data_IF_517127508728
#
_entry.id   IF_517127508728
#
_cell.length_a   1.000
_cell.length_b   1.000
_cell.length_c   1.000
_cell.angle_alpha   90.00
_cell.angle_beta   90.00
_cell.angle_gamma   90.00
#
_symmetry.space_group_name_H-M   'P 1'
#
loop_
_entity.id
_entity.type
_entity.pdbx_description
1 polymer ?
#
# COMPACT_ATOMS: atom_id res chain seq x y z
N UNK A 1 -20.99 68.89 19.08
CA UNK A 1 -19.84 70.33 18.25
C UNK A 1 -18.42 69.87 18.41
N UNK A 2 -17.99 69.31 17.37
CA UNK A 2 -16.91 70.56 16.64
C UNK A 2 -15.40 70.20 17.21
N UNK A 3 -14.45 69.63 16.68
CA UNK A 3 -13.56 69.77 15.40
C UNK A 3 -12.30 68.69 15.46
N UNK A 4 -12.39 68.44 14.69
CA UNK A 4 -11.05 67.76 13.76
C UNK A 4 -9.74 68.52 14.33
N UNK A 5 -8.17 67.78 14.52
CA UNK A 5 -7.61 66.65 13.49
C UNK A 5 -5.84 66.23 13.82
N UNK A 6 -4.57 66.27 13.23
CA UNK A 6 -4.62 65.88 12.32
C UNK A 6 -2.92 65.18 11.81
N UNK A 7 -3.23 64.03 11.00
CA UNK A 7 -2.17 63.04 10.60
C UNK A 7 -0.71 62.79 11.54
N UNK A 8 -0.56 60.94 11.13
CA UNK A 8 0.76 60.66 10.37
C UNK A 8 1.58 60.98 10.60
N UNK A 9 2.81 59.94 11.06
CA UNK A 9 3.91 59.34 10.18
C UNK A 9 3.98 57.64 10.73
N UNK A 10 4.93 56.91 9.67
CA UNK A 10 5.06 55.54 10.08
C UNK A 10 5.60 55.34 10.98
N UNK A 11 5.53 54.11 11.84
CA UNK A 11 6.77 52.95 11.46
C UNK A 11 6.18 51.89 12.08
N UNK A 12 6.92 50.44 11.94
CA UNK A 12 6.22 48.91 12.27
C UNK A 12 6.92 48.69 13.58
N UNK A 13 6.07 48.28 14.45
CA UNK A 13 6.58 47.04 15.30
C UNK A 13 5.17 46.32 15.34
N UNK A 14 4.73 44.96 15.44
CA UNK A 14 3.72 44.35 15.91
C UNK A 14 4.52 43.66 17.73
N UNK A 15 3.31 43.69 18.67
CA UNK A 15 3.45 43.60 19.65
C UNK A 15 3.53 41.94 19.87
N UNK A 16 4.90 41.33 20.58
CA UNK A 16 4.95 40.15 20.86
C UNK A 16 4.61 39.79 22.49
N UNK A 17 3.33 39.49 22.16
CA UNK A 17 2.61 38.53 23.15
C UNK A 17 3.28 37.34 23.88
N UNK A 18 3.90 37.58 25.31
CA UNK A 18 4.55 36.37 25.60
C UNK A 18 3.84 35.78 27.29
N UNK A 19 3.24 34.50 26.57
CA UNK A 19 2.14 33.82 27.25
C UNK A 19 3.22 32.53 28.15
N UNK A 20 3.94 33.08 29.38
CA UNK A 20 4.68 31.87 30.17
C UNK A 20 3.20 31.21 30.75
N UNK A 21 3.19 30.40 30.83
CA UNK A 21 2.32 29.19 31.53
C UNK A 21 3.67 28.37 31.90
N UNK A 22 3.71 27.98 33.17
CA UNK A 22 4.26 26.69 33.78
C UNK A 22 3.50 25.53 33.52
N UNK A 23 4.35 24.40 32.98
CA UNK A 23 3.87 23.43 32.98
C UNK A 23 4.02 22.43 34.62
N UNK A 24 2.98 21.44 35.13
CA UNK A 24 3.35 21.02 36.22
C UNK A 24 4.41 20.23 36.40
N UNK A 25 4.75 19.44 37.41
CA UNK A 25 5.53 18.25 37.63
C UNK A 25 4.65 17.03 37.17
N UNK A 26 5.38 15.76 36.27
CA UNK A 26 5.22 14.60 36.12
C UNK A 26 5.60 13.93 36.83
N UNK A 27 5.09 13.21 37.18
CA UNK A 27 4.83 12.54 38.43
C UNK A 27 5.78 10.83 37.73
N UNK A 28 6.81 10.17 38.75
CA UNK A 28 7.76 9.23 38.44
C UNK A 28 7.24 7.94 37.68
N UNK A 29 5.88 7.47 38.34
CA UNK A 29 5.21 6.06 37.76
C UNK A 29 4.64 5.75 36.53
N UNK A 30 4.09 7.55 36.35
CA UNK A 30 3.87 7.29 34.70
C UNK A 30 5.26 7.41 33.70
N UNK A 31 6.44 8.02 33.66
CA UNK A 31 7.18 7.55 32.89
C UNK A 31 7.73 6.20 32.77
N UNK A 32 7.77 5.04 33.91
CA UNK A 32 8.22 3.49 33.87
C UNK A 32 6.70 2.91 33.29
N UNK A 33 5.53 3.45 33.70
CA UNK A 33 4.40 2.81 32.52
C UNK A 33 4.67 2.60 31.35
N UNK A 34 4.47 4.03 30.93
CA UNK A 34 5.41 4.05 29.59
C UNK A 34 6.62 3.60 28.56
N UNK A 35 7.52 3.66 29.67
CA UNK A 35 8.73 2.53 29.50
C UNK A 35 8.09 1.19 29.25
N UNK A 36 7.21 0.70 30.50
CA UNK A 36 6.93 -0.34 29.98
C UNK A 36 5.92 -1.28 29.11
N UNK A 37 5.11 -0.32 28.73
CA UNK A 37 4.13 0.15 27.64
C UNK A 37 4.90 -0.06 25.97
N UNK A 38 6.06 0.18 25.86
CA UNK A 38 6.88 0.69 24.70
C UNK A 38 8.02 -0.48 24.61
N UNK A 39 8.09 -1.02 25.81
CA UNK A 39 8.72 -2.23 26.18
C UNK A 39 7.92 -3.93 25.55
N UNK A 40 7.02 -3.56 25.56
CA UNK A 40 5.16 -4.71 25.66
C UNK A 40 5.38 -4.72 23.93
N UNK A 41 5.41 -3.29 23.35
CA UNK A 41 4.54 -2.92 21.94
C UNK A 41 6.60 -3.70 21.03
N UNK A 42 7.52 -3.62 22.23
CA UNK A 42 8.62 -4.58 21.46
C UNK A 42 8.81 -6.01 21.56
N UNK A 43 8.20 -6.60 22.26
CA UNK A 43 8.10 -7.89 23.01
C UNK A 43 6.89 -8.34 21.82
N UNK A 44 6.10 -8.15 21.99
CA UNK A 44 5.08 -8.58 20.98
C UNK A 44 4.88 -8.10 19.31
N UNK A 45 5.97 -9.14 19.04
CA UNK A 45 6.45 -8.49 17.30
C UNK A 45 5.30 -8.44 16.17
N UNK A 46 4.91 -7.44 16.81
CA UNK A 46 3.89 -6.72 15.21
C UNK A 46 4.30 -5.74 15.19
N UNK A 47 5.08 -5.56 14.29
CA UNK A 47 5.86 -4.31 13.75
C UNK A 47 5.23 -3.94 12.34
N UNK A 48 4.33 -4.13 12.24
CA UNK A 48 2.88 -3.14 11.17
C UNK A 48 3.84 -1.64 11.86
N UNK A 49 4.55 -0.92 11.16
CA UNK A 49 4.99 0.07 11.07
C UNK A 49 3.76 1.03 10.42
N UNK A 50 3.36 2.15 11.03
CA UNK A 50 2.24 2.99 10.37
C UNK A 50 3.08 4.40 10.43
N UNK A 51 3.49 4.05 8.92
CA UNK A 51 4.29 5.45 8.67
C UNK A 51 3.54 5.72 7.50
N UNK A 52 2.81 7.40 7.97
CA UNK A 52 1.88 7.99 7.45
C UNK A 52 2.63 8.45 5.92
N UNK A 53 2.22 8.03 4.98
CA UNK A 53 2.96 8.61 3.68
C UNK A 53 1.78 9.48 2.81
N UNK A 54 2.24 10.64 2.46
CA UNK A 54 1.49 11.47 1.82
C UNK A 54 1.59 11.02 0.64
N UNK A 55 0.42 10.63 -0.77
CA UNK A 55 0.48 10.85 -1.90
C UNK A 55 0.78 12.03 -2.53
N UNK A 56 2.31 12.41 -3.25
CA UNK A 56 2.57 13.68 -3.65
C UNK A 56 2.13 14.23 -5.07
N UNK A 57 0.96 13.84 -5.43
CA UNK A 57 0.01 13.82 -6.15
C UNK A 57 -0.83 12.98 -6.65
N UNK A 58 -2.54 13.43 -7.15
CA UNK A 58 -3.29 12.81 -7.68
C UNK A 58 -2.88 11.49 -9.23
N UNK A 59 -2.73 10.25 -9.40
CA UNK A 59 -2.94 9.63 -9.66
C UNK A 59 -4.17 8.71 -9.81
N UNK A 60 -4.78 8.35 -11.19
CA UNK A 60 -6.03 7.60 -11.56
C UNK A 60 -5.77 5.80 -11.18
N UNK A 61 -3.88 5.58 -11.57
CA UNK A 61 -3.84 4.09 -11.69
C UNK A 61 -3.13 3.67 -10.28
N UNK A 62 -3.02 4.54 -9.13
CA UNK A 62 -2.59 4.18 -7.70
C UNK A 62 -3.24 5.54 -6.91
N UNK A 63 -3.89 5.48 -5.83
CA UNK A 63 -4.54 5.89 -4.73
C UNK A 63 -4.40 5.61 -3.48
N UNK A 64 -4.13 6.15 -2.44
CA UNK A 64 -4.03 5.41 -0.84
C UNK A 64 -5.04 5.97 -0.52
N UNK A 65 -6.24 5.45 0.16
CA UNK A 65 -7.14 6.01 1.14
C UNK A 65 -6.47 5.96 2.69
N UNK A 66 -6.35 6.94 3.75
CA UNK A 66 -6.85 6.52 5.06
C UNK A 66 -7.67 6.31 5.59
N UNK A 67 -8.38 5.46 5.96
CA UNK A 67 -9.69 4.90 6.71
C UNK A 67 -10.34 5.41 7.82
N UNK A 68 -8.96 6.63 8.43
CA UNK A 68 -9.02 7.22 9.60
C UNK A 68 -10.43 8.51 9.62
N UNK A 69 -10.24 9.24 8.32
CA UNK A 69 -11.31 9.56 7.93
C UNK A 69 -12.61 9.62 7.72
N UNK A 70 -13.13 8.52 7.74
CA UNK A 70 -14.50 8.08 7.23
C UNK A 70 -15.53 7.82 8.79
N UNK A 71 -16.75 8.02 8.44
CA UNK A 71 -17.75 7.65 9.57
C UNK A 71 -17.86 6.79 10.02
N UNK A 72 -17.74 6.34 11.56
CA UNK A 72 -17.97 4.93 12.16
C UNK A 72 -18.93 4.27 11.56
N UNK A 73 -18.40 3.01 11.18
CA UNK A 73 -18.99 1.41 10.72
C UNK A 73 -19.21 1.30 9.14
N UNK A 74 -18.75 2.21 8.09
CA UNK A 74 -18.83 2.42 6.74
C UNK A 74 -17.69 3.24 6.05
N UNK A 75 -16.93 2.51 5.45
CA UNK A 75 -15.95 3.61 4.42
C UNK A 75 -16.68 3.45 3.47
N UNK A 76 -17.30 4.49 2.66
CA UNK A 76 -17.51 4.84 1.22
C UNK A 76 -16.46 5.61 0.24
N UNK A 77 -15.63 4.81 -0.55
CA UNK A 77 -14.79 5.67 -1.75
C UNK A 77 -15.19 5.67 -2.88
N UNK A 78 -15.46 7.23 -3.53
CA UNK A 78 -15.90 7.27 -4.69
C UNK A 78 -14.55 7.06 -5.90
N UNK A 79 -14.67 6.90 -6.54
CA UNK A 79 -13.10 6.60 -7.38
C UNK A 79 -13.32 7.40 -8.33
N UNK A 80 -12.01 7.96 -8.71
CA UNK A 80 -11.81 9.48 -9.20
C UNK A 80 -11.84 8.56 -11.09
N UNK A 81 -12.01 7.77 -11.52
CA UNK A 81 -12.30 6.93 -12.77
C UNK A 81 -12.90 5.35 -12.30
N UNK A 82 -13.93 5.10 -13.07
CA UNK A 82 -14.27 3.91 -12.91
C UNK A 82 -13.52 2.45 -13.29
N UNK A 83 -13.07 1.94 -11.93
CA UNK A 83 -12.45 1.20 -11.49
C UNK A 83 -11.45 -0.25 -13.17
N UNK A 84 -12.23 -0.41 -14.47
CA UNK A 84 -12.29 -1.33 -15.17
C UNK A 84 -11.23 -2.46 -15.14
N UNK A 85 -11.43 -2.81 -16.48
CA UNK A 85 -10.30 -3.78 -16.80
C UNK A 85 -9.24 -3.35 -16.31
N UNK A 86 -8.38 -4.55 -15.76
CA UNK A 86 -6.59 -4.66 -14.78
C UNK A 86 -7.31 -3.79 -13.79
N UNK A 87 -7.96 -3.32 -13.35
CA UNK A 87 -8.47 -2.60 -12.02
C UNK A 87 -7.73 -3.22 -10.83
N UNK A 88 -7.35 -3.15 -9.80
CA UNK A 88 -6.94 -3.73 -8.28
C UNK A 88 -7.49 -2.79 -7.31
N UNK A 89 -7.61 -3.71 -6.50
CA UNK A 89 -7.85 -3.27 -4.92
C UNK A 89 -7.12 -3.76 -3.56
N UNK A 90 -6.85 -3.21 -2.91
CA UNK A 90 -5.93 -4.07 -1.95
C UNK A 90 -6.78 -3.41 -0.45
N UNK A 91 -7.25 -4.17 0.21
CA UNK A 91 -7.52 -3.87 1.62
C UNK A 91 -7.08 -4.31 3.05
N UNK A 92 -6.20 -3.69 3.79
CA UNK A 92 -5.59 -4.37 4.26
C UNK A 92 -5.96 -3.85 6.00
N UNK A 93 -6.59 -5.06 6.94
CA UNK A 93 -6.76 -4.39 8.19
C UNK A 93 -6.62 -5.46 9.02
N UNK A 94 -7.15 -5.37 10.69
CA UNK A 94 -7.55 -6.44 11.31
C UNK A 94 -8.92 -6.93 11.83
N UNK A 95 -9.31 -7.47 12.11
CA UNK A 95 -11.15 -8.34 12.07
C UNK A 95 -10.90 -8.16 13.56
N UNK A 96 -11.60 -7.18 13.98
CA UNK A 96 -12.18 -7.65 15.59
C UNK A 96 -13.70 -7.57 15.88
N UNK A 97 -13.93 -7.04 16.83
CA UNK A 97 -15.05 -7.59 17.25
C UNK A 97 -15.99 -5.86 18.26
N UNK A 98 -16.57 -5.43 17.15
CA UNK A 98 -17.35 -4.37 17.94
C UNK A 98 -18.92 -4.20 18.76
N UNK A 99 -18.46 -4.84 20.16
CA UNK A 99 -19.35 -5.26 21.13
C UNK A 99 -19.04 -6.18 22.42
N UNK A 100 -20.14 -5.83 23.33
CA UNK A 100 -19.90 -6.30 24.89
C UNK A 100 -20.25 -7.83 25.01
N UNK A 101 -20.59 -8.90 24.19
CA UNK A 101 -20.94 -10.23 23.70
C UNK A 101 -19.66 -11.10 23.15
N UNK A 102 -19.25 -11.93 23.73
CA UNK A 102 -18.05 -13.06 22.86
C UNK A 102 -18.70 -13.89 21.94
N UNK A 103 -20.08 -13.89 21.68
CA UNK A 103 -20.97 -14.42 20.52
C UNK A 103 -21.65 -13.68 19.43
N UNK A 104 -21.06 -12.93 19.01
CA UNK A 104 -21.12 -12.58 17.21
C UNK A 104 -20.07 -12.72 16.20
N UNK A 105 -20.35 -13.32 15.39
CA UNK A 105 -19.52 -13.42 14.59
C UNK A 105 -19.01 -12.37 13.76
N UNK A 106 -18.07 -11.79 13.77
CA UNK A 106 -17.24 -10.59 13.14
C UNK A 106 -17.72 -10.47 11.87
N UNK A 107 -17.86 -9.21 11.28
CA UNK A 107 -17.84 -9.79 9.14
C UNK A 107 -17.27 -8.51 8.80
N UNK A 108 -17.07 -8.81 7.88
CA UNK A 108 -16.56 -7.86 6.64
C UNK A 108 -17.05 -7.73 5.21
N UNK A 109 -18.20 -6.67 5.06
CA UNK A 109 -18.64 -6.45 3.73
C UNK A 109 -17.90 -5.17 2.71
N UNK A 110 -17.52 -6.41 1.42
CA UNK A 110 -16.70 -5.31 0.27
C UNK A 110 -17.84 -5.27 -0.68
N UNK A 111 -18.18 -4.21 -1.30
CA UNK A 111 -19.32 -4.04 -2.55
C UNK A 111 -18.77 -3.23 -3.11
N UNK A 112 -18.54 -3.57 -4.51
CA UNK A 112 -18.20 -2.79 -5.64
C UNK A 112 -19.18 -2.46 -6.64
N UNK A 113 -19.68 -0.84 -6.42
CA UNK A 113 -20.82 -0.57 -6.62
C UNK A 113 -20.73 0.48 -8.01
N UNK A 114 -21.87 0.92 -8.81
CA UNK A 114 -22.30 1.97 -9.57
C UNK A 114 -22.94 2.82 -9.31
N UNK A 115 -22.76 4.08 -9.31
CA UNK A 115 -24.01 5.32 -9.33
C UNK A 115 -25.39 5.19 -10.00
N UNK A 116 -25.36 4.66 -10.68
CA UNK A 116 -26.47 4.52 -11.41
C UNK A 116 -27.84 4.01 -10.84
N UNK A 117 -27.35 3.44 -9.65
CA UNK A 117 -28.76 3.40 -8.62
C UNK A 117 -27.93 2.74 -7.11
N UNK A 118 -28.47 3.44 -6.02
CA UNK A 118 -27.71 2.91 -5.04
C UNK A 118 -27.69 1.44 -4.56
N UNK A 119 -28.62 0.54 -4.73
CA UNK A 119 -28.80 -0.63 -4.88
C UNK A 119 -28.07 -1.11 -6.21
N UNK A 120 -27.60 -0.99 -6.85
CA UNK A 120 -26.69 -1.70 -7.75
C UNK A 120 -25.61 -2.02 -7.55
N UNK A 121 -24.75 -2.94 -7.22
CA UNK A 121 -23.73 -3.56 -7.21
C UNK A 121 -23.24 -4.42 -8.37
N UNK A 122 -21.86 -4.96 -8.18
CA UNK A 122 -21.11 -5.19 -9.68
C UNK A 122 -20.94 -6.37 -8.86
N UNK A 123 -20.27 -6.63 -7.70
CA UNK A 123 -19.42 -7.62 -6.69
C UNK A 123 -20.10 -7.34 -5.00
N UNK A 124 -20.68 -8.49 -4.49
CA UNK A 124 -20.42 -8.24 -3.00
C UNK A 124 -19.70 -9.34 -2.52
N UNK A 125 -18.64 -8.99 -1.62
CA UNK A 125 -18.21 -9.73 -1.19
C UNK A 125 -18.17 -9.61 0.66
N UNK A 126 -19.27 -11.22 1.31
CA UNK A 126 -19.46 -10.57 2.92
C UNK A 126 -18.70 -11.91 3.28
N UNK A 127 -17.54 -11.72 4.43
CA UNK A 127 -16.55 -12.30 5.10
C UNK A 127 -16.58 -12.82 6.69
N UNK A 128 -16.18 -13.67 7.39
CA UNK A 128 -16.61 -13.78 8.43
C UNK A 128 -15.50 -14.62 9.19
N UNK A 129 -15.44 -14.81 10.70
CA UNK A 129 -14.37 -15.81 11.05
C UNK A 129 -15.33 -17.09 11.77
N UNK A 130 -16.60 -17.54 11.68
CA UNK A 130 -17.09 -18.75 11.31
C UNK A 130 -17.57 -19.39 10.31
N UNK A 131 -17.91 -18.14 9.30
CA UNK A 131 -18.95 -18.73 8.00
C UNK A 131 -17.86 -18.66 6.73
N UNK A 132 -18.32 -19.72 5.90
CA UNK A 132 -17.92 -19.52 4.45
C UNK A 132 -18.19 -18.17 4.21
N UNK A 133 -17.08 -17.51 3.20
CA UNK A 133 -17.57 -16.64 2.50
C UNK A 133 -18.03 -16.26 1.39
N UNK A 134 -19.91 -15.39 1.31
CA UNK A 134 -20.50 -15.41 0.70
C UNK A 134 -20.04 -14.57 -0.68
N UNK A 135 -20.36 -14.74 -1.65
CA UNK A 135 -20.33 -13.56 -2.97
C UNK A 135 -21.40 -13.44 -3.56
N UNK A 136 -21.77 -12.42 -3.83
CA UNK A 136 -22.77 -11.81 -4.62
C UNK A 136 -22.60 -11.08 -5.65
N UNK A 137 -23.10 -11.98 -6.98
CA UNK A 137 -22.91 -11.21 -8.43
C UNK A 137 -23.59 -10.34 -8.29
N UNK A 138 -23.60 -9.12 -9.86
CA UNK A 138 -24.49 -8.10 -10.14
C UNK A 138 -25.73 -8.46 -10.40
N UNK A 139 -26.22 -10.07 -10.89
CA UNK A 139 -27.49 -10.47 -10.87
C UNK A 139 -28.30 -10.48 -9.84
N UNK A 140 -27.49 -10.35 -8.77
CA UNK A 140 -28.36 -10.62 -7.50
C UNK A 140 -28.47 -12.26 -7.13
N UNK A 141 -27.57 -13.11 -7.97
CA UNK A 141 -27.26 -14.55 -8.47
C UNK A 141 -25.88 -14.70 -6.67
N UNK A 142 -26.64 -15.40 -5.49
CA UNK A 142 -25.26 -15.66 -4.96
C UNK A 142 -24.28 -16.86 -5.58
N UNK A 143 -23.15 -17.04 -5.05
CA UNK A 143 -22.33 -18.19 -5.65
C UNK A 143 -22.24 -19.50 -4.34
N UNK A 144 -21.86 -20.34 -5.00
CA UNK A 144 -21.56 -21.42 -3.70
C UNK A 144 -20.71 -20.84 -2.64
N UNK A 145 -21.16 -21.42 -1.19
CA UNK A 145 -20.31 -20.25 -0.16
C UNK A 145 -18.67 -21.48 -0.51
N UNK A 146 -17.91 -20.39 -0.76
CA UNK A 146 -16.71 -20.00 -0.66
C UNK A 146 -16.18 -20.32 0.48
N UNK A 147 -15.02 -21.35 0.66
CA UNK A 147 -14.53 -21.84 2.13
C UNK A 147 -13.09 -21.15 2.20
N UNK A 148 -13.70 -20.16 2.41
CA UNK A 148 -11.88 -18.72 3.38
C UNK A 148 -12.43 -18.36 4.35
N UNK A 149 -12.03 -17.87 4.95
CA UNK A 149 -12.50 -16.83 6.44
C UNK A 149 -11.48 -15.70 6.84
N UNK A 150 -11.76 -15.32 7.92
CA UNK A 150 -10.71 -14.19 8.65
C UNK A 150 -11.10 -14.24 9.71
N UNK A 151 -9.86 -14.96 10.74
CA UNK A 151 -9.71 -15.19 11.89
C UNK A 151 -9.67 -14.26 12.80
N UNK A 152 -10.36 -14.05 13.45
CA UNK A 152 -11.02 -13.14 14.88
C UNK A 152 -9.22 -12.87 15.24
N UNK A 153 -9.18 -11.53 15.54
CA UNK A 153 -8.34 -10.44 16.24
C UNK A 153 -7.28 -10.57 14.79
N UNK A 154 -7.12 -11.24 13.68
CA UNK A 154 -6.02 -11.01 13.19
C UNK A 154 -5.85 -10.57 12.42
N UNK A 155 -4.95 -9.70 11.32
CA UNK A 155 -4.33 -9.11 10.43
C UNK A 155 -4.61 -9.62 8.89
N UNK A 156 -5.00 -9.07 7.86
CA UNK A 156 -5.61 -9.52 6.83
C UNK A 156 -5.13 -8.71 5.54
N UNK A 157 -4.90 -9.06 4.60
CA UNK A 157 -4.41 -8.94 2.77
C UNK A 157 -5.32 -9.01 2.04
N UNK A 158 -6.54 -8.37 1.40
CA UNK A 158 -7.49 -8.80 0.44
C UNK A 158 -7.32 -7.99 -0.80
N UNK A 159 -6.81 -8.95 -1.79
CA UNK A 159 -6.87 -8.22 -3.54
C UNK A 159 -7.69 -8.62 -4.08
N UNK A 160 -8.45 -7.73 -4.30
CA UNK A 160 -9.39 -7.71 -5.93
C UNK A 160 -9.05 -7.37 -7.02
N UNK A 161 -8.64 -8.24 -8.04
CA UNK A 161 -8.48 -7.68 -9.13
C UNK A 161 -9.00 -8.25 -10.45
N UNK A 162 -9.70 -7.39 -11.29
CA UNK A 162 -10.89 -7.36 -12.35
C UNK A 162 -9.69 -7.75 -13.52
N UNK A 163 -10.04 -8.68 -13.76
CA UNK A 163 -9.90 -9.08 -15.56
C UNK A 163 -11.35 -8.31 -16.08
N UNK A 164 -11.60 -9.19 -17.56
CA UNK A 164 -12.81 -8.65 -18.16
C UNK A 164 -13.50 -8.83 -17.98
N UNK A 165 -13.83 -10.32 -17.61
CA UNK A 165 -15.22 -11.43 -17.40
C UNK A 165 -15.26 -11.91 -15.93
N UNK A 166 -13.77 -11.65 -15.12
CA UNK A 166 -13.67 -12.36 -13.82
C UNK A 166 -13.21 -11.63 -13.20
N UNK A 167 -13.35 -11.33 -11.31
CA UNK A 167 -12.56 -11.00 -10.45
C UNK A 167 -12.01 -12.05 -9.73
N UNK A 168 -10.66 -12.04 -9.76
CA UNK A 168 -9.75 -13.34 -9.00
C UNK A 168 -9.71 -12.11 -7.61
N UNK A 169 -10.07 -13.33 -6.52
CA UNK A 169 -9.98 -13.04 -4.85
C UNK A 169 -8.63 -13.28 -4.50
N UNK A 170 -7.89 -12.80 -3.50
CA UNK A 170 -6.59 -13.22 -2.94
C UNK A 170 -6.52 -12.89 -1.08
N UNK A 171 -6.51 -13.75 -0.18
CA UNK A 171 -6.49 -13.28 0.88
C UNK A 171 -5.07 -13.77 1.47
N UNK A 172 -4.41 -13.09 1.84
CA UNK A 172 -3.11 -13.56 2.46
C UNK A 172 -2.37 -13.74 1.54
N UNK A 173 -2.69 -13.31 0.13
CA UNK A 173 -1.52 -13.31 -1.01
C UNK A 173 -2.12 -14.88 -1.62
N UNK A 174 -2.55 -15.70 -1.00
CA UNK A 174 -3.55 -16.78 -1.78
C UNK A 174 -4.77 -16.68 -2.51
N UNK A 175 -4.80 -17.35 -3.91
CA UNK A 175 -5.94 -16.77 -4.41
C UNK A 175 -7.25 -17.97 -3.64
N UNK A 176 -8.21 -17.36 -3.20
CA UNK A 176 -9.03 -18.01 -2.48
C UNK A 176 -10.83 -17.96 -3.29
N UNK A 177 -10.63 -17.53 -4.56
CA UNK A 177 -12.43 -17.09 -5.26
C UNK A 177 -11.77 -16.63 -6.43
N UNK A 178 -12.46 -17.27 -7.61
CA UNK A 178 -12.77 -16.24 -8.84
C UNK A 178 -14.34 -15.99 -9.25
N UNK A 179 -14.92 -15.06 -9.20
CA UNK A 179 -16.11 -14.57 -9.14
C UNK A 179 -16.44 -13.78 -10.61
N UNK A 180 -17.34 -14.33 -11.66
CA UNK A 180 -17.85 -13.65 -13.00
C UNK A 180 -18.56 -12.81 -12.88
N UNK A 181 -17.86 -11.35 -13.82
CA UNK A 181 -18.22 -10.32 -13.87
C UNK A 181 -19.79 -10.79 -14.66
N UNK A 182 -20.87 -10.34 -14.52
CA UNK A 182 -22.31 -10.81 -14.89
C UNK A 182 -23.24 -9.24 -15.53
N UNK A 183 -23.74 -9.65 -16.36
CA UNK A 183 -24.51 -7.99 -16.80
C UNK A 183 -25.04 -7.68 -15.60
N UNK A 184 -25.97 -6.96 -15.49
CA UNK A 184 -25.63 -5.68 -16.69
C UNK A 184 -24.80 -4.78 -16.39
N UNK A 185 -23.72 -5.03 -15.21
CA UNK A 185 -22.45 -4.35 -14.47
C UNK A 185 -20.96 -5.04 -15.04
N UNK A 186 -20.69 -3.96 -15.71
CA UNK A 186 -19.13 -4.44 -16.14
C UNK A 186 -18.09 -4.35 -15.19
N UNK A 187 -16.85 -4.31 -15.43
CA UNK A 187 -15.98 -3.86 -14.61
C UNK A 187 -15.65 -2.47 -14.52
N UNK A 188 -16.08 -2.03 -15.94
CA UNK A 188 -15.98 -0.29 -16.16
C UNK A 188 -16.89 0.63 -15.70
N UNK A 189 -18.15 -0.33 -15.09
CA UNK A 189 -19.15 0.91 -14.31
C UNK A 189 -18.89 0.69 -12.98
N UNK A 190 -17.70 -0.26 -12.14
CA UNK A 190 -17.82 -0.15 -10.58
C UNK A 190 -16.92 1.71 -10.39
N UNK A 191 -17.79 2.43 -9.61
CA UNK A 191 -17.46 3.73 -10.08
C UNK A 191 -17.28 4.11 -8.00
N UNK A 192 -17.96 3.06 -7.29
CA UNK A 192 -17.65 3.42 -5.98
C UNK A 192 -17.14 1.64 -5.05
N UNK A 193 -16.35 1.88 -4.23
CA UNK A 193 -16.15 0.91 -3.31
C UNK A 193 -16.97 0.95 -1.72
N UNK A 194 -17.97 0.11 -1.35
CA UNK A 194 -17.99 0.08 0.18
C UNK A 194 -17.39 -0.94 0.76
N UNK A 195 -16.71 -0.16 2.35
CA UNK A 195 -16.28 -1.19 2.88
C UNK A 195 -16.89 -1.43 4.56
N UNK A 196 -17.37 -2.60 5.06
CA UNK A 196 -18.67 -2.26 6.35
C UNK A 196 -18.02 -3.30 6.79
N UNK A 197 -18.79 -3.03 8.39
CA UNK A 197 -18.37 -4.49 9.67
C UNK A 197 -17.17 -4.19 10.73
N UNK A 198 -16.84 -4.78 10.99
CA UNK A 198 -15.85 -5.45 12.24
C UNK A 198 -14.57 -5.63 11.86
N UNK A 199 -13.92 -4.03 10.96
CA UNK A 199 -12.81 -3.99 10.36
C UNK A 199 -11.85 -2.93 11.08
N UNK A 200 -10.82 -2.98 11.99
CA UNK A 200 -9.89 -1.83 11.70
C UNK A 200 -8.95 -1.98 10.55
N UNK A 201 -9.74 -0.76 10.07
CA UNK A 201 -8.79 -0.61 8.44
C UNK A 201 -6.79 -0.37 8.54
N UNK A 202 -6.54 -0.69 7.92
CA UNK A 202 -4.87 -0.04 7.88
C UNK A 202 -4.38 0.54 6.46
N UNK A 203 -4.97 -0.24 5.41
CA UNK A 203 -4.71 0.19 4.14
C UNK A 203 -5.97 0.10 3.74
N UNK A 204 -6.40 0.67 2.25
CA UNK A 204 -7.28 0.55 1.33
C UNK A 204 -6.62 1.32 0.26
N UNK A 205 -5.79 0.58 -0.51
CA UNK A 205 -5.19 0.78 -1.96
C UNK A 205 -6.00 0.14 -3.19
N UNK A 206 -6.37 1.59 -4.55
CA UNK A 206 -7.22 1.05 -5.39
C UNK A 206 -6.23 1.79 -6.63
N UNK A 207 -6.74 1.16 -7.96
CA UNK A 207 -6.50 1.98 -8.64
C UNK A 207 -6.74 0.67 -10.41
N UNK A 208 -6.53 1.45 -11.50
CA UNK A 208 -6.36 0.79 -12.61
C UNK A 208 -5.06 -0.37 -12.96
N UNK A 209 -4.72 -0.86 -12.46
CA UNK A 209 -3.45 -1.87 -12.91
C UNK A 209 -2.34 -1.32 -13.43
N UNK A 210 -1.51 -0.65 -13.72
CA UNK A 210 -0.88 0.67 -14.29
C UNK A 210 -0.74 -0.25 -16.14
N UNK A 211 -2.10 0.99 -16.71
CA UNK A 211 -1.50 1.04 -18.06
C UNK A 211 -0.26 1.57 -18.23
N UNK A 212 0.44 2.13 -17.65
CA UNK A 212 1.69 2.97 -17.94
C UNK A 212 2.75 2.50 -18.60
N UNK A 213 2.65 2.45 -19.93
CA UNK A 213 3.60 2.40 -21.19
C UNK A 213 4.08 1.26 -20.93
N UNK A 214 3.96 0.21 -20.45
CA UNK A 214 5.04 -0.90 -20.68
C UNK A 214 5.50 -1.23 -21.89
N UNK A 215 6.47 -0.25 -22.76
CA UNK A 215 7.37 -0.68 -23.24
C UNK A 215 8.06 -2.11 -22.78
N UNK A 216 7.76 -2.68 -22.89
CA UNK A 216 8.02 -4.06 -22.85
C UNK A 216 9.33 -4.33 -23.72
N UNK A 217 10.32 -4.54 -22.68
CA UNK A 217 11.56 -4.18 -23.25
C UNK A 217 11.99 -5.57 -24.32
N UNK A 218 12.89 -5.82 -24.85
CA UNK A 218 13.47 -6.77 -25.81
C UNK A 218 13.86 -8.26 -25.01
N UNK A 219 14.01 -8.00 -23.54
CA UNK A 219 13.95 -9.24 -22.95
C UNK A 219 12.87 -9.16 -21.79
N UNK A 220 11.83 -8.24 -22.00
CA UNK A 220 10.62 -8.96 -21.58
C UNK A 220 10.20 -8.46 -19.92
N UNK A 221 11.11 -7.51 -20.20
CA UNK A 221 10.86 -6.25 -18.54
C UNK A 221 9.94 -5.28 -18.45
N UNK A 222 9.59 -4.55 -17.50
CA UNK A 222 8.90 -3.85 -17.53
C UNK A 222 8.96 -2.26 -16.80
N UNK A 223 9.32 -1.35 -17.60
CA UNK A 223 9.87 0.15 -17.13
C UNK A 223 8.44 0.62 -16.66
N UNK A 224 8.54 1.32 -15.23
CA UNK A 224 7.59 2.37 -14.91
C UNK A 224 8.60 3.74 -14.24
N UNK A 225 7.71 4.39 -15.22
CA UNK A 225 7.94 5.99 -14.66
C UNK A 225 7.09 6.30 -13.32
N UNK A 226 8.39 6.46 -12.40
CA UNK A 226 7.21 6.87 -11.18
C UNK A 226 7.66 8.68 -11.10
N UNK A 227 7.00 9.05 -10.26
CA UNK A 227 7.28 10.41 -9.49
C UNK A 227 8.48 11.14 -9.01
N UNK A 228 9.39 12.10 -8.58
CA UNK A 228 10.07 12.20 -8.10
C UNK A 228 10.46 12.09 -6.76
N UNK A 229 10.32 10.49 -6.63
CA UNK A 229 10.19 9.94 -5.00
C UNK A 229 11.41 10.24 -4.40
N UNK A 230 11.26 10.87 -3.52
CA UNK A 230 12.89 11.26 -2.08
C UNK A 230 12.25 10.27 -1.21
N UNK A 231 11.49 9.98 -0.20
CA UNK A 231 11.45 9.10 0.55
C UNK A 231 9.96 8.59 0.32
N UNK A 232 9.80 6.99 0.43
CA UNK A 232 8.46 6.90 0.35
C UNK A 232 8.00 5.60 0.20
N UNK A 233 6.92 4.93 -0.48
CA UNK A 233 6.93 3.54 -0.37
C UNK A 233 6.94 2.98 -1.80
N UNK A 234 6.91 2.12 -2.21
CA UNK A 234 7.06 1.11 -3.83
C UNK A 234 6.41 -0.01 -3.74
N UNK A 235 5.45 -0.22 -4.30
CA UNK A 235 4.71 -1.64 -3.82
C UNK A 235 4.59 -2.53 -5.41
N UNK A 236 4.90 -3.17 -5.52
CA UNK A 236 5.25 -4.48 -6.51
C UNK A 236 4.27 -5.26 -6.37
N UNK A 237 3.17 -5.35 -7.30
CA UNK A 237 2.52 -6.65 -6.78
C UNK A 237 2.18 -7.70 -8.49
N UNK A 238 2.15 -8.92 -7.86
CA UNK A 238 1.90 -9.83 -9.59
C UNK A 238 2.34 -11.21 -9.32
N UNK A 239 2.54 -12.21 -9.88
CA UNK A 239 2.96 -13.66 -10.30
C UNK A 239 4.04 -14.05 -9.96
N UNK A 240 4.96 -14.13 -9.69
CA UNK A 240 6.73 -14.39 -9.95
C UNK A 240 6.83 -15.48 -10.99
N UNK A 241 7.00 -15.73 -12.15
CA UNK A 241 7.71 -16.78 -12.96
C UNK A 241 9.20 -16.98 -13.48
N UNK A 242 9.55 -15.61 -13.14
CA UNK A 242 11.54 -16.14 -13.44
C UNK A 242 12.64 -15.52 -11.96
N UNK A 243 13.52 -15.62 -12.31
CA UNK A 243 14.26 -14.55 -11.61
C UNK A 243 14.04 -13.40 -11.23
N UNK A 244 13.41 -13.04 -10.47
CA UNK A 244 13.07 -11.91 -10.08
C UNK A 244 14.12 -10.69 -10.47
N UNK A 245 14.39 -9.11 -10.76
CA UNK A 245 15.23 -8.28 -11.01
C UNK A 245 14.18 -6.90 -10.88
N UNK A 246 14.52 -6.00 -9.83
CA UNK A 246 14.09 -4.92 -9.78
C UNK A 246 14.95 -3.78 -9.32
N UNK A 247 15.53 -3.02 -10.66
CA UNK A 247 16.79 -1.97 -10.23
C UNK A 247 15.27 -0.32 -10.25
N UNK A 248 16.08 0.20 -9.13
CA UNK A 248 15.68 1.63 -9.45
C UNK A 248 17.14 2.76 -9.74
N UNK A 249 16.32 3.93 -10.30
CA UNK A 249 16.96 4.63 -11.26
C UNK A 249 16.68 6.23 -10.93
N UNK A 250 18.00 7.41 -10.53
CA UNK A 250 17.59 8.14 -10.71
C UNK A 250 16.71 9.30 -12.08
N UNK A 251 17.67 9.33 -12.74
CA UNK A 251 17.48 10.01 -14.39
C UNK A 251 17.01 8.76 -15.65
N UNK A 252 16.40 9.34 -16.47
CA UNK A 252 15.77 8.67 -17.72
C UNK A 252 17.05 7.76 -18.97
N UNK A 253 16.82 6.55 -18.66
CA UNK A 253 17.33 5.23 -19.43
C UNK A 253 19.07 5.48 -20.33
N UNK A 254 19.76 6.45 -20.01
CA UNK A 254 20.98 6.46 -20.36
C UNK A 254 21.91 5.86 -19.05
N UNK A 255 21.73 4.66 -18.44
CA UNK A 255 21.95 4.34 -17.15
C UNK A 255 23.29 3.31 -17.04
N UNK A 256 24.68 4.07 -16.40
CA UNK A 256 25.87 4.15 -15.92
C UNK A 256 25.34 3.55 -14.54
N UNK A 257 24.21 4.46 -13.80
CA UNK A 257 23.94 3.79 -12.90
C UNK A 257 22.81 3.31 -11.89
N UNK A 258 22.59 2.65 -11.24
CA UNK A 258 21.70 1.95 -10.46
C UNK A 258 21.77 2.56 -9.17
N UNK A 259 20.95 2.95 -8.28
CA UNK A 259 20.78 3.13 -7.14
C UNK A 259 20.25 2.23 -6.34
N UNK A 260 19.82 1.26 -6.31
CA UNK A 260 19.09 -0.34 -5.81
C UNK A 260 18.88 -1.23 -7.11
N UNK A 261 19.55 -2.13 -7.08
CA UNK A 261 19.42 -3.22 -7.87
C UNK A 261 19.20 -4.45 -6.90
N UNK A 262 17.96 -5.40 -7.00
CA UNK A 262 17.33 -6.00 -6.09
C UNK A 262 16.91 -7.47 -7.00
N UNK A 263 18.09 -8.74 -6.82
CA UNK A 263 17.93 -9.64 -7.58
C UNK A 263 17.36 -11.57 -7.27
N UNK A 264 16.62 -11.42 -7.42
CA UNK A 264 16.16 -12.64 -6.53
C UNK A 264 16.25 -14.04 -7.14
N UNK A 265 17.21 -14.62 -7.30
CA UNK A 265 18.04 -16.08 -8.04
C UNK A 265 17.60 -17.39 -7.43
N UNK A 266 16.36 -17.74 -8.03
CA UNK A 266 15.66 -19.20 -7.89
C UNK A 266 16.87 -20.37 -7.90
N UNK A 267 18.00 -20.05 -8.57
CA UNK A 267 18.43 -20.96 -8.60
C UNK A 267 20.20 -21.34 -7.40
N UNK A 268 20.15 -19.94 -7.05
CA UNK A 268 20.86 -19.93 -5.80
C UNK A 268 20.09 -19.87 -4.34
N UNK A 269 19.31 -20.00 -4.51
CA UNK A 269 18.26 -19.35 -3.16
C UNK A 269 18.56 -17.86 -2.66
N UNK A 270 19.26 -16.92 -3.52
CA UNK A 270 20.03 -15.87 -2.77
C UNK A 270 19.00 -14.36 -3.42
N UNK A 271 18.81 -14.03 -2.29
CA UNK A 271 18.52 -12.37 -3.06
C UNK A 271 19.76 -11.60 -3.02
N UNK A 272 19.94 -11.14 -4.13
CA UNK A 272 21.60 -10.42 -3.85
C UNK A 272 20.90 -8.67 -4.41
N UNK A 273 21.79 -8.45 -3.50
CA UNK A 273 21.70 -6.39 -3.35
C UNK A 273 22.73 -5.93 -3.96
N UNK A 274 22.41 -4.42 -4.80
CA UNK A 274 23.61 -4.11 -4.89
C UNK A 274 23.22 -2.46 -5.49
N UNK A 275 24.84 -1.57 -5.94
CA UNK A 275 24.10 -0.44 -6.36
C UNK A 275 25.19 -0.54 -7.78
N UNK A 276 25.27 0.09 -8.93
CA UNK A 276 25.80 0.18 -10.13
C UNK A 276 25.89 1.97 -10.36
N UNK A 277 27.18 1.90 -10.45
CA UNK A 277 28.20 3.38 -10.06
C UNK A 277 29.06 3.21 -11.29
N UNK A 278 28.58 4.22 -11.99
CA UNK A 278 29.63 5.03 -13.11
C UNK A 278 30.05 3.73 -14.72
N UNK A 279 28.94 2.58 -14.02
CA UNK A 279 29.12 1.28 -14.86
C UNK A 279 29.45 -0.03 -14.38
N UNK A 280 30.23 0.22 -13.03
CA UNK A 280 30.86 -0.70 -11.67
C UNK A 280 29.88 -1.02 -10.91
N UNK A 281 29.72 -2.29 -10.48
CA UNK A 281 28.78 -2.89 -9.97
C UNK A 281 29.46 -2.73 -8.25
N UNK A 282 29.66 -1.86 -7.16
CA UNK A 282 29.32 -2.87 -5.90
C UNK A 282 29.91 -4.35 -5.36
N UNK A 283 30.36 -4.43 -4.15
CA UNK A 283 30.20 -5.68 -3.29
C UNK A 283 28.50 -6.25 -3.66
N UNK A 284 28.18 -7.29 -3.34
CA UNK A 284 26.97 -7.87 -3.25
C UNK A 284 26.43 -8.55 -1.87
N UNK A 285 25.47 -8.11 -1.71
CA UNK A 285 25.18 -8.21 -0.12
C UNK A 285 23.97 -9.27 -0.71
N UNK A 286 23.85 -10.36 0.16
CA UNK A 286 23.00 -11.84 0.03
C UNK A 286 22.59 -12.12 1.03
N UNK A 287 22.55 -12.02 2.24
CA UNK A 287 21.79 -12.28 3.04
C UNK A 287 20.52 -12.26 3.44
N UNK A 288 19.66 -12.41 4.72
CA UNK A 288 18.04 -12.50 4.56
C UNK A 288 17.10 -13.65 4.48
N UNK A 289 17.90 -14.21 3.30
CA UNK A 289 16.70 -15.80 2.71
C UNK A 289 16.93 -16.07 1.83
N UNK A 290 15.63 -16.57 1.36
CA UNK A 290 14.74 -16.63 -0.06
C UNK A 290 13.57 -16.45 0.16
N UNK A 291 12.68 -15.55 0.25
CA UNK A 291 11.08 -15.30 0.40
C UNK A 291 10.34 -15.72 -0.51
N UNK A 292 11.06 -16.40 -1.98
CA UNK A 292 9.82 -15.93 -3.11
C UNK A 292 9.84 -17.57 -3.58
N UNK A 293 8.73 -17.94 -4.15
CA UNK A 293 8.45 -19.19 -5.21
C UNK A 293 7.52 -18.89 -6.61
N UNK A 294 7.66 -19.81 -7.29
CA UNK A 294 7.50 -19.48 -8.86
C UNK A 294 6.30 -19.77 -8.63
N UNK A 295 5.27 -19.48 -9.49
CA UNK A 295 4.01 -20.28 -9.87
C UNK A 295 3.15 -19.68 -8.60
N UNK A 296 3.44 -19.46 -7.35
CA UNK A 296 2.41 -20.16 -5.98
C UNK A 296 1.93 -18.51 -5.60
N UNK A 297 0.81 -18.45 -6.41
CA UNK A 297 -0.21 -17.42 -5.94
C UNK A 297 0.21 -15.55 -6.30
N UNK A 298 -0.21 -14.90 -5.06
CA UNK A 298 0.70 -13.93 -5.19
C UNK A 298 1.96 -13.32 -4.59
N UNK A 299 2.38 -12.63 -5.31
CA UNK A 299 3.68 -11.64 -4.77
C UNK A 299 3.58 -10.06 -4.40
N UNK A 300 3.68 -9.70 -3.12
CA UNK A 300 3.80 -8.15 -3.03
C UNK A 300 5.32 -7.97 -2.54
N UNK A 301 6.22 -6.94 -3.62
CA UNK A 301 7.10 -6.19 -3.48
C UNK A 301 6.83 -4.83 -2.87
N UNK A 302 7.24 -5.25 -1.13
CA UNK A 302 7.20 -3.54 -0.94
C UNK A 302 8.24 -3.20 -0.27
N UNK A 303 9.08 -1.64 -1.08
CA UNK A 303 9.72 -1.43 -0.77
C UNK A 303 9.64 0.16 0.09
N UNK A 304 10.40 0.23 0.68
CA UNK A 304 10.29 1.61 2.22
C UNK A 304 11.58 2.52 1.34
N UNK A 305 11.70 3.13 1.37
CA UNK A 305 12.74 4.34 0.58
C UNK A 305 12.63 5.28 1.92
N UNK A 306 14.06 5.11 1.99
CA UNK A 306 14.34 6.39 4.06
C UNK A 306 15.86 6.79 3.24
N UNK A 307 16.01 8.25 3.22
CA UNK A 307 16.92 8.96 3.41
C UNK A 307 18.48 8.22 4.50
N UNK A 308 17.85 7.24 4.86
CA UNK A 308 18.95 6.46 5.04
C UNK A 308 19.26 5.19 4.62
N UNK A 309 17.96 4.54 3.74
CA UNK A 309 18.14 3.08 2.38
C UNK A 309 16.71 3.29 2.49
N UNK A 310 16.75 1.33 2.08
CA UNK A 310 15.63 0.64 1.44
C UNK A 310 15.18 -0.26 2.20
N UNK A 311 13.78 -0.38 3.17
CA UNK A 311 13.73 -1.57 3.38
C UNK A 311 12.89 -2.55 2.64
N UNK A 312 13.18 -3.76 2.94
CA UNK A 312 12.41 -4.85 1.58
C UNK A 312 11.60 -5.41 2.41
N UNK A 313 9.96 -6.08 1.80
CA UNK A 313 9.38 -6.79 2.47
C UNK A 313 8.85 -7.59 1.65
N UNK A 314 8.44 -8.56 1.69
CA UNK A 314 7.78 -9.54 1.27
C UNK A 314 6.34 -10.37 1.84
N UNK A 315 5.50 -9.99 0.86
CA UNK A 315 4.21 -10.57 1.09
C UNK A 315 4.21 -10.19 2.93
N UNK A 316 4.09 -8.86 2.95
CA UNK A 316 3.88 -8.27 4.04
C UNK A 316 4.94 -8.51 5.03
N UNK A 317 5.90 -9.41 5.18
CA UNK A 317 6.80 -9.65 6.31
C UNK A 317 8.28 -8.69 5.91
N UNK A 318 8.92 -8.38 7.01
CA UNK A 318 10.00 -7.61 6.58
C UNK A 318 10.99 -8.80 6.29
N UNK A 319 11.79 -8.58 5.30
CA UNK A 319 12.71 -9.51 4.84
C UNK A 319 14.64 -8.84 5.15
N UNK A 320 14.78 -7.80 4.73
CA UNK A 320 16.11 -7.06 4.61
C UNK A 320 15.94 -5.72 4.55
N UNK A 321 17.12 -4.48 5.26
CA UNK A 321 17.31 -3.64 4.87
C UNK A 321 19.06 -3.47 3.62
N UNK A 322 19.02 -2.36 3.06
CA UNK A 322 19.94 -2.04 2.21
C UNK A 322 20.12 -0.78 2.54
N UNK A 323 21.48 -0.46 2.93
CA UNK A 323 22.33 0.91 2.81
C UNK A 323 23.10 1.49 1.81
N UNK A 324 22.56 1.98 1.03
CA UNK A 324 23.36 2.87 -0.17
C UNK A 324 24.94 3.36 0.44
N UNK A 325 25.49 2.46 -0.43
CA UNK A 325 26.85 3.01 0.03
C UNK A 325 27.19 4.70 -0.50
N UNK A 326 27.49 5.60 0.18
CA UNK A 326 27.80 6.70 -0.26
C UNK A 326 29.18 6.87 -0.63
N UNK A 327 29.62 7.63 -2.14
CA UNK A 327 30.14 7.86 -2.59
C UNK A 327 30.03 10.06 -2.10
N UNK A 328 30.95 10.64 -1.20
CA UNK A 328 30.89 12.42 -1.53
C UNK A 328 30.35 12.71 -2.45
N UNK A 329 29.35 14.13 -2.10
CA UNK A 329 28.90 14.50 -0.60
C UNK A 329 27.73 13.11 -0.45
N UNK A 330 27.73 13.07 0.88
CA UNK A 330 26.54 12.68 1.45
C UNK A 330 25.22 13.11 0.62
N UNK A 331 23.75 12.30 1.04
CA UNK A 331 22.88 12.49 0.12
C UNK A 331 22.02 12.25 -1.36
N UNK A 332 23.02 13.06 -2.32
CA UNK A 332 22.89 12.51 -4.14
C UNK A 332 22.61 11.15 -4.41
N UNK A 333 22.53 10.08 -4.33
CA UNK A 333 22.40 8.83 -4.60
C UNK A 333 20.86 8.71 -5.02
N UNK A 334 19.59 9.18 -3.49
CA UNK A 334 18.78 8.56 -3.41
C UNK A 334 18.16 10.30 -3.60
N UNK A 335 18.67 11.39 -3.79
CA UNK A 335 18.16 12.69 -3.72
C UNK A 335 16.37 12.28 -4.76
N UNK A 336 16.07 11.19 -4.87
CA UNK A 336 15.09 10.92 -5.91
C UNK A 336 15.27 9.99 -6.55
N UNK A 337 14.08 8.93 -6.85
CA UNK A 337 14.09 7.85 -7.77
C UNK A 337 13.10 8.56 -8.85
N UNK A 338 12.71 7.88 -9.88
CA UNK A 338 12.18 8.28 -11.26
C UNK A 338 11.77 7.17 -12.08
N UNK A 339 12.34 6.46 -11.75
CA UNK A 339 12.18 5.39 -12.71
C UNK A 339 12.76 3.46 -12.26
N UNK A 340 11.83 2.61 -12.44
CA UNK A 340 11.85 1.48 -11.68
C UNK A 340 11.66 0.38 -13.40
N UNK A 341 12.30 -0.62 -13.10
CA UNK A 341 12.39 -1.35 -13.79
C UNK A 341 12.19 -2.89 -13.35
N UNK A 342 11.38 -3.65 -13.55
CA UNK A 342 10.67 -5.05 -13.04
C UNK A 342 11.06 -6.44 -14.29
N UNK A 343 12.16 -7.40 -14.17
CA UNK A 343 11.40 -8.82 -14.41
C UNK A 343 11.18 -9.90 -14.18
N UNK A 344 11.03 -10.86 -14.43
CA UNK A 344 10.14 -11.78 -13.59
C UNK A 344 9.37 -12.29 -12.94
N UNK A 345 8.47 -11.31 -12.97
CA UNK A 345 6.76 -11.37 -12.43
C UNK A 345 6.09 -10.85 -13.42
N UNK A 346 4.82 -11.56 -13.47
CA UNK A 346 3.53 -11.42 -14.38
C UNK A 346 3.04 -9.93 -13.09
N UNK A 347 3.32 -8.66 -13.83
CA UNK A 347 3.18 -7.27 -13.21
C UNK A 347 1.74 -7.30 -13.45
N UNK A 348 1.06 -7.46 -12.10
CA UNK A 348 -0.31 -7.09 -11.50
C UNK A 348 -0.01 -4.99 -11.44
N UNK A 349 0.48 -4.57 -10.39
CA UNK A 349 0.41 -2.92 -10.12
C UNK A 349 1.74 -2.79 -9.62
N UNK A 350 2.13 -1.47 -9.89
CA UNK A 350 3.48 -0.77 -9.34
C UNK A 350 2.25 0.27 -8.22
N UNK A 351 2.43 0.36 -6.92
CA UNK A 351 1.54 1.09 -6.33
C UNK A 351 3.21 2.04 -5.54
N UNK A 352 2.87 3.14 -5.43
CA UNK A 352 3.84 4.41 -4.61
C UNK A 352 2.61 5.12 -3.64
N UNK A 353 3.94 6.20 -2.85
CA UNK A 353 3.51 7.01 -1.89
C UNK A 353 4.33 7.58 -1.15
#
# INVERSE_FOLDING_TARGET
MLHDGVDVSHTNSALRIVLRKRLPFVYPPFLMALKVLTLLFTLLGTTSAFVYFKQDGYNESNFFVDPSFTEPGMLNIRLNSALGVFGVVKIAGTMFHNGKKPMDDPKLDVVFRNKVGEWSYALHVNMSSERAARITLGTGREMDPQRFFIDRGSDFVLHFRFQNSVVQIFLNYVSVAEAPIEKPFGANMIDHIAILGDVALKEVNYGRGNPLRSEMDIFGGTYVNLPMLKEGRIVITGIVFDDIRIDLYNEDSNSKTIMFHFNARFKEKKVIRNDLMGGLWGSEERTGGFPFAKDEGLTEITLHVLSSGIKCFVNGVHFVDYIPRTVSPPNTLLDFMRNLHVEGIHLYNVLWS
#
